data_IF_748387753756
#
_entry.id   IF_748387753756
#
_cell.length_a   1.000
_cell.length_b   1.000
_cell.length_c   1.000
_cell.angle_alpha   90.00
_cell.angle_beta   90.00
_cell.angle_gamma   90.00
#
_symmetry.space_group_name_H-M   'P 1'
#
loop_
_entity.id
_entity.type
_entity.pdbx_description
1 polymer ?
#
# COMPACT_ATOMS: atom_id res chain seq x y z
N UNK A 1 27.64 65.66 34.70
CA UNK A 1 27.96 64.57 33.84
C UNK A 1 26.92 63.09 34.10
N UNK A 2 26.41 62.79 32.77
CA UNK A 2 24.83 62.38 32.43
C UNK A 2 24.79 61.22 32.11
N UNK A 3 24.79 59.72 32.82
CA UNK A 3 25.13 58.49 32.29
C UNK A 3 23.17 58.04 32.64
N UNK A 4 22.43 57.77 31.31
CA UNK A 4 21.39 57.53 30.98
C UNK A 4 21.72 56.05 30.80
N UNK A 5 21.20 54.71 31.36
CA UNK A 5 21.50 53.75 31.54
C UNK A 5 19.72 53.21 30.69
N UNK A 6 20.13 53.21 29.13
CA UNK A 6 19.23 52.91 28.51
C UNK A 6 18.67 51.53 28.26
N UNK A 7 17.36 51.26 29.23
CA UNK A 7 16.98 50.06 29.15
C UNK A 7 16.53 49.73 28.31
N UNK A 8 17.06 49.03 26.69
CA UNK A 8 17.03 48.04 26.21
C UNK A 8 16.28 47.06 26.07
N UNK A 9 14.87 47.17 25.95
CA UNK A 9 13.67 46.35 25.76
C UNK A 9 14.09 45.72 24.60
N UNK A 10 14.90 44.28 24.38
CA UNK A 10 14.79 43.30 23.30
C UNK A 10 13.95 43.18 23.27
N UNK A 11 12.40 43.59 22.29
CA UNK A 11 11.38 42.88 22.22
C UNK A 11 11.63 41.60 21.17
N UNK A 12 11.45 40.52 21.58
CA UNK A 12 11.57 39.46 20.90
C UNK A 12 10.39 38.89 20.27
N UNK A 13 10.01 39.49 18.93
CA UNK A 13 9.29 39.40 18.26
C UNK A 13 9.26 37.50 18.20
N UNK A 14 8.87 36.79 18.92
CA UNK A 14 8.29 35.26 18.45
C UNK A 14 7.62 35.47 17.69
N UNK A 15 7.91 35.38 15.94
CA UNK A 15 6.99 35.26 15.37
C UNK A 15 6.77 34.21 15.13
N UNK A 16 5.66 33.63 16.29
CA UNK A 16 5.05 32.01 15.69
C UNK A 16 4.08 32.56 14.11
N UNK A 17 5.05 32.01 13.67
CA UNK A 17 4.71 31.26 11.92
C UNK A 17 3.76 30.32 12.41
N UNK A 18 2.99 29.89 12.58
CA UNK A 18 1.57 29.05 12.72
C UNK A 18 1.10 29.11 11.22
N UNK A 19 2.12 28.01 10.47
CA UNK A 19 1.38 27.96 9.12
C UNK A 19 0.15 27.67 9.64
N UNK A 20 -0.75 28.39 8.30
CA UNK A 20 -2.01 28.47 8.38
C UNK A 20 -2.33 26.80 7.56
N UNK A 21 -3.01 26.20 8.43
CA UNK A 21 -3.33 25.07 7.98
C UNK A 21 -4.21 25.41 6.75
N UNK A 22 -4.18 24.90 5.84
CA UNK A 22 -5.31 25.12 4.16
C UNK A 22 -6.31 24.23 4.87
N UNK A 23 -7.53 24.86 5.66
CA UNK A 23 -8.32 24.21 5.60
C UNK A 23 -9.89 24.39 5.02
N UNK A 24 -10.17 23.38 3.87
CA UNK A 24 -11.98 23.74 2.92
C UNK A 24 -12.94 23.44 4.05
N UNK A 25 -13.07 23.05 4.97
CA UNK A 25 -14.27 22.85 5.88
C UNK A 25 -13.73 22.21 7.35
N UNK A 26 -15.05 22.75 8.13
CA UNK A 26 -14.94 22.56 10.00
C UNK A 26 -16.53 21.96 9.86
N UNK A 27 -16.60 20.80 10.63
CA UNK A 27 -17.52 20.14 10.95
C UNK A 27 -17.60 20.12 12.39
N UNK A 28 -18.06 20.16 13.08
CA UNK A 28 -18.48 20.00 14.69
C UNK A 28 -17.16 20.20 15.86
N UNK A 29 -16.24 21.37 15.22
CA UNK A 29 -14.75 21.51 15.80
C UNK A 29 -13.82 20.91 15.08
N UNK A 30 -14.33 19.57 14.43
CA UNK A 30 -12.89 18.70 13.66
C UNK A 30 -13.35 19.59 11.77
N UNK A 31 -11.63 20.00 11.45
CA UNK A 31 -11.27 20.56 10.67
C UNK A 31 -10.99 19.42 9.47
N UNK A 32 -11.29 19.87 8.10
CA UNK A 32 -11.11 18.91 6.74
C UNK A 32 -10.29 19.76 6.07
N UNK A 33 -8.37 19.20 6.36
CA UNK A 33 -7.76 19.95 5.90
C UNK A 33 -7.78 19.95 4.01
N UNK A 34 -7.25 21.15 2.90
CA UNK A 34 -7.39 20.76 1.77
C UNK A 34 -6.73 19.83 1.31
N UNK A 35 -5.70 18.93 2.27
CA UNK A 35 -4.62 18.18 1.26
C UNK A 35 -5.41 16.63 1.75
N UNK A 36 -6.08 16.24 2.60
CA UNK A 36 -7.27 14.89 2.71
C UNK A 36 -8.51 15.28 1.70
N UNK A 37 -9.04 16.57 1.74
CA UNK A 37 -9.72 16.48 0.40
C UNK A 37 -9.12 16.31 -0.99
N UNK A 38 -8.17 17.11 -1.44
CA UNK A 38 -7.13 16.80 -2.42
C UNK A 38 -6.85 15.26 -3.00
N UNK A 39 -6.53 14.28 -1.94
CA UNK A 39 -6.15 13.08 -2.06
C UNK A 39 -7.54 12.31 -2.40
N UNK A 40 -8.61 12.62 -1.42
CA UNK A 40 -9.85 12.21 -1.66
C UNK A 40 -10.79 12.06 -3.15
N UNK A 41 -9.92 13.38 -3.53
CA UNK A 41 -11.16 14.21 -4.90
C UNK A 41 -10.05 13.24 -6.28
N UNK A 42 -8.82 13.06 -5.60
CA UNK A 42 -7.72 12.65 -7.18
C UNK A 42 -8.03 11.26 -7.07
N UNK A 43 -8.14 10.60 -6.27
CA UNK A 43 -8.75 9.03 -5.81
C UNK A 43 -9.93 9.07 -6.57
N UNK A 44 -10.98 9.75 -6.49
CA UNK A 44 -12.60 9.55 -6.70
C UNK A 44 -12.16 9.87 -8.68
N UNK A 45 -11.13 11.00 -8.88
CA UNK A 45 -11.46 11.11 -9.90
C UNK A 45 -10.34 9.79 -11.19
N UNK A 46 -9.40 9.03 -10.42
CA UNK A 46 -8.16 7.71 -11.11
C UNK A 46 -9.59 6.85 -11.56
N UNK A 47 -10.92 6.40 -10.25
CA UNK A 47 -11.51 5.44 -10.54
C UNK A 47 -12.46 5.62 -11.54
N UNK A 48 -13.05 6.90 -11.29
CA UNK A 48 -14.28 7.29 -12.30
C UNK A 48 -13.79 7.85 -13.79
N UNK A 49 -14.59 8.29 -14.58
CA UNK A 49 -14.91 8.82 -15.84
C UNK A 49 -15.17 10.39 -15.95
N UNK A 50 -15.40 10.73 -14.95
CA UNK A 50 -16.13 11.72 -14.46
C UNK A 50 -14.88 12.61 -14.95
N UNK A 51 -14.90 14.05 -15.11
CA UNK A 51 -13.95 15.16 -15.42
C UNK A 51 -14.04 16.20 -14.41
N UNK A 52 -13.00 16.60 -13.88
CA UNK A 52 -13.07 18.00 -12.94
C UNK A 52 -14.02 18.91 -12.91
N UNK A 53 -14.58 19.26 -12.17
CA UNK A 53 -15.56 20.45 -12.15
C UNK A 53 -16.07 20.79 -10.58
N UNK A 54 -16.21 22.08 -10.91
CA UNK A 54 -17.08 22.82 -9.34
C UNK A 54 -17.81 22.18 -8.66
N UNK A 55 -18.96 21.46 -9.45
CA UNK A 55 -19.98 20.92 -8.94
C UNK A 55 -19.88 19.57 -8.16
N UNK A 56 -18.60 18.43 -8.72
CA UNK A 56 -17.97 17.54 -8.44
C UNK A 56 -17.54 17.59 -7.11
N UNK A 57 -16.37 19.02 -7.12
CA UNK A 57 -15.78 18.88 -6.00
C UNK A 57 -16.41 19.44 -4.56
N UNK A 58 -18.06 20.24 -5.01
CA UNK A 58 -18.62 20.01 -3.87
C UNK A 58 -19.28 18.91 -3.01
N UNK A 59 -19.46 18.43 -4.27
CA UNK A 59 -20.06 16.78 -3.87
C UNK A 59 -19.47 16.20 -3.57
N UNK A 60 -18.48 16.60 -3.57
CA UNK A 60 -17.16 15.45 -2.77
C UNK A 60 -16.97 15.79 -1.11
N UNK A 61 -16.51 17.21 -1.10
CA UNK A 61 -16.27 18.11 -0.12
C UNK A 61 -17.63 17.63 1.22
N UNK A 62 -18.99 17.46 0.65
CA UNK A 62 -19.80 17.76 0.83
C UNK A 62 -20.44 16.03 1.78
N UNK A 63 -20.22 15.18 0.60
CA UNK A 63 -19.72 13.75 0.89
C UNK A 63 -19.01 13.69 1.98
N UNK A 64 -17.81 14.13 2.37
CA UNK A 64 -16.61 14.30 3.58
C UNK A 64 -17.31 15.22 4.59
N UNK A 65 -17.84 15.35 4.51
CA UNK A 65 -18.91 16.69 5.82
C UNK A 65 -19.95 15.35 6.66
N UNK A 66 -20.43 14.99 5.70
CA UNK A 66 -21.94 13.87 6.25
C UNK A 66 -20.99 12.86 6.50
N UNK A 67 -19.83 12.22 6.34
CA UNK A 67 -19.16 10.92 6.68
C UNK A 67 -18.82 11.28 8.02
N UNK A 68 -18.16 12.66 8.03
CA UNK A 68 -18.20 13.15 9.83
C UNK A 68 -18.71 13.43 10.46
N UNK A 69 -20.04 13.71 10.24
CA UNK A 69 -21.51 14.14 11.33
C UNK A 69 -22.30 12.38 11.20
N UNK A 70 -21.88 11.05 10.91
CA UNK A 70 -22.43 10.02 10.72
C UNK A 70 -21.15 9.35 11.79
N UNK A 71 -20.09 9.12 11.94
CA UNK A 71 -19.04 9.00 13.14
C UNK A 71 -19.30 9.67 13.92
N UNK A 72 -19.44 11.07 14.03
CA UNK A 72 -19.95 11.71 15.07
C UNK A 72 -20.77 10.91 16.24
N UNK A 73 -21.86 10.85 15.29
CA UNK A 73 -23.36 9.89 15.17
C UNK A 73 -23.29 8.68 15.96
N UNK A 74 -22.67 8.11 15.15
CA UNK A 74 -22.01 6.56 15.66
C UNK A 74 -21.55 6.10 16.92
N UNK A 75 -20.37 7.42 16.73
CA UNK A 75 -19.72 7.09 18.45
C UNK A 75 -20.38 7.49 19.49
N UNK A 76 -21.14 8.71 19.50
CA UNK A 76 -22.63 9.33 20.34
C UNK A 76 -23.24 7.36 20.71
N UNK A 77 -23.73 6.90 19.98
CA UNK A 77 -24.18 5.57 20.18
C UNK A 77 -23.28 4.22 20.47
N UNK A 78 -22.14 4.91 20.40
CA UNK A 78 -20.96 3.46 20.77
C UNK A 78 -20.90 2.42 19.80
N UNK A 79 -21.72 1.89 18.76
CA UNK A 79 -20.79 1.27 17.97
C UNK A 79 -19.28 1.26 17.69
N UNK A 80 -18.53 2.09 17.99
CA UNK A 80 -16.93 2.00 17.97
C UNK A 80 -16.32 0.91 19.00
N UNK A 81 -17.78 0.48 19.90
CA UNK A 81 -17.50 -0.48 21.30
C UNK A 81 -17.44 -1.70 21.12
N UNK A 82 -17.97 -2.11 19.83
CA UNK A 82 -18.57 -3.25 20.06
C UNK A 82 -17.85 -4.43 19.47
N UNK A 83 -17.67 -5.45 19.86
CA UNK A 83 -16.61 -6.79 19.56
C UNK A 83 -17.01 -6.98 18.11
N UNK A 84 -17.62 -6.51 17.11
CA UNK A 84 -17.37 -6.30 16.27
C UNK A 84 -16.85 -5.57 15.55
N UNK A 85 -16.74 -3.92 15.47
CA UNK A 85 -16.07 -2.98 15.50
C UNK A 85 -14.34 -3.40 15.79
N UNK A 86 -14.12 -3.68 17.01
CA UNK A 86 -13.33 -4.27 17.30
C UNK A 86 -12.05 -5.11 16.91
N UNK A 87 -12.93 -6.18 16.42
CA UNK A 87 -12.20 -7.11 15.40
C UNK A 87 -12.09 -6.37 14.20
N UNK A 88 -12.79 -6.07 13.27
CA UNK A 88 -12.51 -5.25 11.99
C UNK A 88 -11.51 -4.20 12.01
N UNK A 89 -11.21 -3.75 13.13
CA UNK A 89 -10.28 -2.47 13.54
C UNK A 89 -8.31 -3.32 13.80
N UNK A 90 -9.04 -4.84 14.70
CA UNK A 90 -7.58 -5.68 14.19
C UNK A 90 -7.49 -5.99 13.16
N UNK A 91 -8.01 -6.52 12.25
CA UNK A 91 -7.83 -6.99 10.93
C UNK A 91 -7.30 -5.56 10.02
N UNK A 92 -7.73 -5.07 10.04
CA UNK A 92 -7.84 -3.49 9.74
C UNK A 92 -6.25 -3.16 9.31
N UNK A 93 -5.50 -3.18 11.14
CA UNK A 93 -4.15 -2.73 11.67
C UNK A 93 -3.19 -3.65 11.07
N UNK A 94 -3.53 -5.25 11.24
CA UNK A 94 -2.44 -5.56 10.50
C UNK A 94 -2.09 -5.52 8.88
N UNK A 95 -3.10 -5.42 8.59
CA UNK A 95 -3.03 -5.65 6.31
C UNK A 95 -2.78 -4.37 6.72
N UNK A 96 -2.47 -3.47 7.42
CA UNK A 96 -1.84 -1.96 6.94
C UNK A 96 -0.67 -2.69 7.46
N UNK A 97 0.11 -2.77 8.33
CA UNK A 97 1.03 -3.12 8.37
C UNK A 97 1.81 -4.21 7.27
N UNK A 98 0.76 -5.44 6.99
CA UNK A 98 1.77 -5.78 6.15
C UNK A 98 1.96 -5.50 4.87
N UNK A 99 1.16 -4.94 4.75
CA UNK A 99 0.89 -3.60 3.04
C UNK A 99 2.30 -3.12 3.26
N UNK A 100 2.71 -1.88 4.36
CA UNK A 100 3.60 -1.45 4.63
C UNK A 100 4.96 -2.19 4.08
N UNK A 101 4.92 -3.50 4.66
CA UNK A 101 5.99 -4.34 5.22
C UNK A 101 6.02 -4.95 3.34
N UNK A 102 5.46 -5.13 2.72
CA UNK A 102 4.88 -5.95 1.53
C UNK A 102 5.75 -4.74 0.25
N UNK A 103 5.17 -3.83 0.94
CA UNK A 103 5.67 -2.45 -0.26
C UNK A 103 7.06 -2.16 0.22
N UNK A 104 7.88 -2.11 1.28
CA UNK A 104 9.39 -2.17 1.51
C UNK A 104 10.02 -3.16 1.07
N UNK A 105 9.77 -4.52 1.01
CA UNK A 105 10.89 -5.52 0.91
C UNK A 105 9.86 -5.74 -0.79
N UNK A 106 9.01 -5.11 -1.59
CA UNK A 106 8.54 -5.56 -2.71
C UNK A 106 9.28 -4.29 -3.73
N UNK A 107 8.90 -3.27 -3.35
CA UNK A 107 8.97 -2.02 -4.58
C UNK A 107 10.17 -1.41 -4.86
N UNK A 108 11.02 -1.41 -3.72
CA UNK A 108 12.08 -0.43 -2.87
C UNK A 108 13.38 -1.33 -3.18
N UNK A 109 12.98 -2.76 -3.30
CA UNK A 109 14.57 -3.68 -3.55
C UNK A 109 14.40 -4.94 -4.82
N UNK A 110 13.35 -4.74 -5.24
CA UNK A 110 13.49 -5.76 -6.28
C UNK A 110 13.81 -4.80 -7.64
N UNK A 111 15.08 -5.04 -8.06
CA UNK A 111 15.73 -4.71 -9.61
C UNK A 111 15.34 -5.84 -10.40
N UNK A 112 14.69 -5.51 -11.20
CA UNK A 112 14.34 -6.62 -12.28
C UNK A 112 15.16 -5.43 -13.48
N UNK A 113 15.89 -7.32 -14.24
CA UNK A 113 16.80 -6.49 -15.12
C UNK A 113 15.98 -6.42 -16.66
N UNK A 114 16.39 -6.04 -17.92
CA UNK A 114 16.06 -6.17 -18.87
C UNK A 114 16.18 -7.77 -19.51
N UNK A 115 16.97 -8.52 -19.15
CA UNK A 115 17.63 -9.73 -19.48
C UNK A 115 16.83 -10.54 -18.64
N UNK A 116 16.51 -10.76 -17.43
CA UNK A 116 15.74 -11.50 -16.80
C UNK A 116 14.17 -11.53 -17.47
N UNK A 117 13.41 -9.82 -17.58
CA UNK A 117 12.45 -9.84 -18.70
C UNK A 117 12.70 -10.81 -19.68
N UNK A 118 13.35 -10.72 -20.66
CA UNK A 118 13.14 -11.48 -22.07
C UNK A 118 13.61 -12.59 -21.69
N UNK A 119 14.30 -13.13 -20.73
CA UNK A 119 14.44 -14.87 -20.62
C UNK A 119 12.82 -15.39 -20.04
N UNK A 120 12.04 -14.64 -19.46
CA UNK A 120 11.01 -14.93 -18.79
C UNK A 120 10.18 -14.56 -20.25
N UNK A 121 9.77 -14.01 -20.76
CA UNK A 121 8.89 -13.92 -22.11
C UNK A 121 8.91 -14.54 -22.94
N UNK A 122 10.53 -15.62 -23.33
CA UNK A 122 10.78 -16.35 -23.77
C UNK A 122 10.44 -17.46 -23.36
N UNK A 123 10.83 -18.08 -21.94
CA UNK A 123 10.01 -19.43 -21.71
C UNK A 123 8.70 -18.77 -21.54
N UNK A 124 8.18 -17.82 -21.13
CA UNK A 124 6.15 -17.72 -21.59
C UNK A 124 5.70 -18.36 -22.36
N UNK A 125 6.59 -18.03 -23.77
CA UNK A 125 6.10 -18.28 -25.24
C UNK A 125 6.59 -19.36 -25.60
N UNK A 126 7.39 -20.17 -24.77
CA UNK A 126 7.55 -21.83 -25.39
C UNK A 126 7.15 -22.91 -24.37
N UNK A 127 6.51 -24.32 -25.09
CA UNK A 127 5.84 -25.27 -24.90
C UNK A 127 6.78 -26.33 -24.86
N UNK A 128 7.12 -26.57 -23.74
CA UNK A 128 7.88 -28.34 -23.28
C UNK A 128 6.70 -29.47 -23.44
N UNK A 129 7.48 -30.31 -23.64
CA UNK A 129 6.43 -31.77 -23.42
C UNK A 129 7.89 -32.77 -22.77
N UNK A 130 7.48 -33.13 -21.38
CA UNK A 130 8.26 -33.57 -20.82
C UNK A 130 7.99 -34.93 -20.38
N UNK A 131 8.54 -36.08 -20.00
CA UNK A 131 8.29 -37.57 -19.61
C UNK A 131 9.43 -36.96 -18.50
N UNK A 132 8.72 -37.61 -17.32
CA UNK A 132 10.09 -38.14 -15.96
C UNK A 132 9.68 -39.73 -15.83
N UNK A 133 10.62 -40.19 -14.83
CA UNK A 133 10.83 -41.28 -14.14
C UNK A 133 11.23 -41.20 -12.86
N UNK A 134 10.20 -41.56 -12.05
CA UNK A 134 10.38 -41.47 -10.27
C UNK A 134 11.42 -42.60 -9.55
N UNK A 135 12.11 -42.32 -8.67
CA UNK A 135 13.12 -42.70 -7.49
C UNK A 135 12.14 -42.60 -6.68
N UNK A 136 12.19 -43.18 -5.25
CA UNK A 136 11.77 -42.85 -3.77
C UNK A 136 13.21 -42.17 -3.02
N UNK A 137 15.02 -42.58 -4.22
CA UNK A 137 15.53 -41.98 -2.84
C UNK A 137 16.46 -41.42 -4.67
N UNK A 138 17.37 -40.49 -3.94
CA UNK A 138 18.55 -39.69 -4.90
C UNK A 138 19.74 -40.80 -5.53
N UNK A 139 19.89 -41.71 -4.92
CA UNK A 139 20.68 -42.79 -5.29
C UNK A 139 20.07 -43.63 -6.56
N UNK A 140 18.62 -43.92 -6.42
CA UNK A 140 18.01 -44.60 -7.44
C UNK A 140 17.82 -43.65 -8.40
N UNK A 141 17.76 -42.35 -8.06
CA UNK A 141 17.44 -40.80 -9.27
C UNK A 141 18.80 -40.91 -10.40
N UNK A 142 19.78 -41.35 -9.15
CA UNK A 142 21.68 -40.99 -9.58
C UNK A 142 21.49 -42.46 -10.55
N UNK A 143 21.03 -43.00 -9.95
CA UNK A 143 21.27 -44.85 -11.20
C UNK A 143 20.46 -45.06 -12.01
N UNK A 144 18.79 -44.40 -12.30
CA UNK A 144 18.44 -43.96 -13.26
C UNK A 144 18.83 -43.14 -14.37
N UNK A 145 19.35 -42.21 -13.81
CA UNK A 145 19.85 -41.23 -14.88
C UNK A 145 21.06 -41.84 -15.79
N UNK A 146 21.96 -42.40 -15.05
CA UNK A 146 23.13 -43.09 -15.30
C UNK A 146 22.85 -44.32 -16.39
N UNK A 147 21.12 -45.04 -16.07
CA UNK A 147 20.94 -46.18 -16.90
C UNK A 147 20.78 -45.38 -18.54
N UNK A 148 19.63 -43.75 -18.22
CA UNK A 148 19.54 -43.21 -19.61
C UNK A 148 20.44 -42.87 -20.07
N UNK A 149 22.10 -42.40 -19.65
CA UNK A 149 23.00 -41.88 -20.37
C UNK A 149 23.19 -42.99 -20.79
N UNK A 150 23.77 -44.37 -20.46
CA UNK A 150 24.09 -45.54 -21.18
C UNK A 150 22.98 -46.11 -21.82
N UNK A 151 21.76 -45.27 -22.62
CA UNK A 151 21.45 -45.62 -23.85
C UNK A 151 20.13 -46.61 -23.58
N UNK A 152 20.04 -46.71 -22.39
CA UNK A 152 18.88 -47.74 -21.89
C UNK A 152 17.50 -46.66 -22.11
N UNK A 153 16.38 -47.66 -22.86
CA UNK A 153 14.99 -46.79 -23.02
C UNK A 153 14.39 -45.88 -21.92
N UNK A 154 14.22 -45.20 -22.29
CA UNK A 154 13.21 -44.21 -20.90
C UNK A 154 11.83 -45.19 -21.09
N UNK A 155 11.25 -45.74 -21.95
CA UNK A 155 10.06 -46.24 -22.18
C UNK A 155 9.76 -47.34 -20.85
N UNK A 156 11.16 -48.28 -20.93
CA UNK A 156 11.84 -49.38 -20.19
C UNK A 156 11.54 -48.73 -18.94
N UNK A 157 12.29 -47.87 -18.61
CA UNK A 157 12.96 -47.47 -17.26
C UNK A 157 11.33 -46.84 -16.10
N UNK A 158 10.57 -46.24 -17.36
CA UNK A 158 9.50 -46.07 -16.75
C UNK A 158 8.38 -46.90 -16.60
N UNK A 159 8.25 -48.10 -16.67
CA UNK A 159 7.62 -49.37 -16.77
C UNK A 159 7.74 -50.16 -15.21
N UNK A 160 9.00 -49.87 -14.82
CA UNK A 160 9.61 -50.60 -13.93
C UNK A 160 9.36 -49.94 -12.21
#
# INVERSE_FOLDING_TARGET
MKIFVVLTCALLIVGCSRSKKDVVAEVAGREIPAIEFKQRYEQFLAQGSKRDNILLRQEILNNMINEHLIHLDAARQGFDRGPEYQRRMRIAETQALLDRYAQAISFDTLKITEDEVRREFQAYNTKASARYVYANTEDGARTLKQRLQHGESFEKIARE
#
